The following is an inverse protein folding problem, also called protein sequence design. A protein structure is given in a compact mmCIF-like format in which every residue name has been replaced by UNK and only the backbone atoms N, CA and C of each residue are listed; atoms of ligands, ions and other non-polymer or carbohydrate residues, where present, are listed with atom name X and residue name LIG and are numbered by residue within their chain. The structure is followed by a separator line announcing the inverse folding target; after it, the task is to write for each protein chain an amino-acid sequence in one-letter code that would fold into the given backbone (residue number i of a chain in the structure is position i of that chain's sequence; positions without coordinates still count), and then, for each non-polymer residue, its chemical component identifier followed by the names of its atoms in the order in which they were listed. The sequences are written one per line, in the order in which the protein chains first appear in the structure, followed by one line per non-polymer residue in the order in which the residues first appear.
data_IF_266819024143
#
_entry.id   IF_266819024143
#
_cell.length_a   1.000
_cell.length_b   1.000
_cell.length_c   1.000
_cell.angle_alpha   90.00
_cell.angle_beta   90.00
_cell.angle_gamma   90.00
#
_symmetry.space_group_name_H-M   'P 1'
#
loop_
_entity.id
_entity.type
_entity.pdbx_description
1 polymer ?
#
# COMPACT_ATOMS: atom_id res chain seq x y z
N UNK A 1 -3.57 -15.93 15.72
CA UNK A 1 -2.98 -15.33 17.07
C UNK A 1 -1.42 -16.15 17.44
N UNK A 2 -1.07 -17.14 17.24
CA UNK A 2 -0.14 -17.52 18.04
C UNK A 2 1.11 -17.06 16.89
N UNK A 3 0.72 -16.88 15.45
CA UNK A 3 2.19 -16.33 14.45
C UNK A 3 2.20 -14.59 14.56
N UNK A 4 0.94 -14.39 15.08
CA UNK A 4 1.04 -12.54 15.74
C UNK A 4 1.89 -12.13 16.74
N UNK A 5 1.92 -12.88 17.66
CA UNK A 5 2.53 -13.52 18.88
C UNK A 5 3.69 -14.10 19.06
N UNK A 6 4.08 -14.70 18.20
CA UNK A 6 5.23 -15.10 17.72
C UNK A 6 6.20 -13.90 16.80
N UNK A 7 5.66 -13.25 15.75
CA UNK A 7 6.61 -12.49 15.50
C UNK A 7 6.84 -11.17 15.97
N UNK A 8 5.76 -10.68 17.23
CA UNK A 8 5.72 -9.65 18.01
C UNK A 8 6.68 -9.74 18.95
N UNK A 9 6.78 -10.96 19.88
CA UNK A 9 7.73 -11.31 20.82
C UNK A 9 9.42 -11.77 20.14
N UNK A 10 9.19 -11.94 19.36
CA UNK A 10 10.85 -11.68 18.67
C UNK A 10 11.07 -10.15 18.20
N UNK A 11 10.43 -9.38 18.20
CA UNK A 11 10.62 -8.12 17.83
C UNK A 11 10.37 -6.77 18.81
N UNK A 12 10.11 -7.22 20.01
CA UNK A 12 10.04 -6.19 20.82
C UNK A 12 11.01 -6.16 21.63
N UNK A 13 11.90 -7.45 21.69
CA UNK A 13 13.68 -7.12 21.96
C UNK A 13 14.01 -5.80 21.46
N UNK A 14 13.89 -5.54 20.04
CA UNK A 14 14.39 -4.93 19.75
C UNK A 14 14.18 -3.11 19.75
N UNK A 15 12.98 -2.97 20.63
CA UNK A 15 12.13 -1.82 21.67
C UNK A 15 13.87 -1.44 22.35
N UNK A 16 14.30 -0.47 22.11
CA UNK A 16 15.16 0.13 23.26
C UNK A 16 14.40 0.97 24.74
N UNK A 17 14.79 1.10 25.24
CA UNK A 17 14.85 2.19 26.99
C UNK A 17 14.33 3.28 26.68
N UNK A 18 15.00 4.32 25.78
CA UNK A 18 14.58 5.61 24.45
C UNK A 18 13.30 5.03 24.07
N UNK A 19 12.83 4.13 23.52
CA UNK A 19 11.42 4.00 22.31
C UNK A 19 11.90 3.79 21.08
N UNK A 20 13.53 4.23 21.07
CA UNK A 20 14.16 3.74 19.54
C UNK A 20 14.14 2.16 19.06
N UNK A 21 13.77 1.84 18.01
CA UNK A 21 14.18 0.75 17.39
C UNK A 21 15.55 0.42 17.30
N UNK A 22 15.78 -0.46 17.45
CA UNK A 22 17.50 -1.80 16.91
C UNK A 22 17.36 -2.01 15.27
N UNK A 23 17.99 -1.97 14.49
CA UNK A 23 17.55 -2.32 13.13
C UNK A 23 18.00 -3.81 13.14
N UNK A 24 17.50 -4.54 12.17
CA UNK A 24 18.52 -5.65 12.02
C UNK A 24 19.86 -5.86 11.25
N UNK A 25 20.94 -6.55 11.04
CA UNK A 25 22.38 -6.62 10.85
C UNK A 25 22.35 -6.28 9.26
N UNK A 26 22.80 -4.73 9.21
CA UNK A 26 22.89 -4.56 7.65
C UNK A 26 22.16 -3.72 7.24
N UNK A 27 21.41 -3.29 7.97
CA UNK A 27 19.93 -2.60 8.24
C UNK A 27 20.11 -0.97 9.06
N UNK A 28 19.41 -0.15 8.08
CA UNK A 28 19.43 1.32 8.91
C UNK A 28 17.84 1.25 9.71
N UNK A 29 17.86 2.05 10.90
CA UNK A 29 16.85 2.32 11.70
C UNK A 29 15.71 3.35 10.59
N UNK A 30 14.51 3.14 10.50
CA UNK A 30 13.87 4.48 9.86
C UNK A 30 13.19 5.24 10.96
N UNK A 31 12.84 6.43 11.11
CA UNK A 31 12.36 7.28 11.77
C UNK A 31 11.12 7.07 12.11
N UNK A 32 10.11 6.35 11.40
CA UNK A 32 8.84 6.52 11.75
C UNK A 32 8.57 4.37 12.29
N UNK A 33 9.82 3.81 12.68
CA UNK A 33 9.75 2.31 13.03
C UNK A 33 8.94 2.49 14.60
N UNK A 34 9.14 3.57 15.69
CA UNK A 34 8.42 3.34 16.63
C UNK A 34 7.10 3.64 17.00
N UNK A 35 6.47 4.51 15.74
CA UNK A 35 4.82 4.61 15.08
C UNK A 35 4.50 3.28 14.72
N UNK A 36 5.19 2.26 14.17
CA UNK A 36 5.06 1.01 13.69
C UNK A 36 4.76 -0.04 14.60
N UNK A 37 5.99 0.26 15.63
CA UNK A 37 5.65 -0.95 17.14
C UNK A 37 4.69 -0.55 18.04
N UNK A 38 4.33 0.93 18.33
CA UNK A 38 3.18 1.02 18.92
C UNK A 38 1.79 0.52 18.42
N UNK A 39 1.57 0.95 17.32
CA UNK A 39 0.25 0.33 16.48
C UNK A 39 0.46 -1.08 16.69
N UNK A 40 1.55 -1.81 16.38
CA UNK A 40 1.36 -3.24 16.80
C UNK A 40 1.30 -4.27 18.25
N UNK A 41 1.99 -2.91 18.99
CA UNK A 41 1.79 -3.47 20.43
C UNK A 41 0.08 -3.27 20.85
N UNK A 42 -0.76 -2.40 20.64
CA UNK A 42 -2.11 -1.51 20.46
C UNK A 42 -2.99 -2.56 19.73
N UNK A 43 -2.98 -3.43 18.51
CA UNK A 43 -3.65 -3.85 18.08
C UNK A 43 -3.40 -5.51 18.41
N UNK A 44 -2.21 -5.99 19.20
CA UNK A 44 -2.29 -7.08 20.01
C UNK A 44 -3.02 -6.87 21.17
N UNK A 45 -3.02 -5.96 21.89
CA UNK A 45 -3.69 -5.72 22.83
C UNK A 45 -4.90 -5.75 22.49
N UNK A 46 -5.72 -5.50 21.69
CA UNK A 46 -6.74 -5.16 21.02
C UNK A 46 -7.38 -6.87 20.93
N UNK A 47 -6.42 -7.24 20.22
CA UNK A 47 -6.86 -8.67 19.38
C UNK A 47 -6.70 -9.77 21.05
N UNK A 48 -6.30 -9.19 22.34
CA UNK A 48 -5.93 -10.13 23.23
C UNK A 48 -6.80 -9.92 24.14
N UNK A 49 -6.40 -8.71 24.53
CA UNK A 49 -6.51 -7.95 25.88
C UNK A 49 -5.35 -8.15 27.22
N UNK A 50 -3.85 -8.80 26.16
CA UNK A 50 -3.32 -9.11 27.33
C UNK A 50 -2.03 -7.66 27.38
N UNK A 51 -1.53 -7.36 28.43
CA UNK A 51 -0.45 -6.09 28.66
C UNK A 51 0.44 -6.74 28.87
N UNK A 52 0.69 -8.03 28.24
CA UNK A 52 1.80 -8.63 28.70
C UNK A 52 2.42 -9.45 28.00
N UNK A 53 3.61 -9.36 27.42
CA UNK A 53 4.27 -10.48 25.53
C UNK A 53 5.32 -10.83 26.17
N UNK A 54 6.22 -11.87 26.59
CA UNK A 54 7.23 -12.48 26.60
C UNK A 54 7.96 -11.96 27.55
N UNK A 55 7.07 -11.76 28.60
CA UNK A 55 7.57 -11.19 30.08
C UNK A 55 7.79 -9.72 30.17
N UNK A 56 7.25 -9.16 29.28
CA UNK A 56 7.41 -7.49 28.74
C UNK A 56 6.09 -7.01 29.16
N UNK A 57 6.12 -5.51 29.67
CA UNK A 57 5.26 -5.32 29.79
C UNK A 57 4.50 -4.03 28.36
N UNK A 58 3.50 -4.32 27.80
CA UNK A 58 3.37 -3.90 26.23
C UNK A 58 2.98 -2.36 26.57
N UNK A 59 2.33 -2.03 27.55
CA UNK A 59 1.75 -1.05 27.78
C UNK A 59 3.16 0.23 27.93
N UNK A 60 4.17 -0.36 29.22
CA UNK A 60 5.03 0.65 28.98
C UNK A 60 6.19 0.56 27.75
N UNK A 61 6.19 -0.23 26.64
CA UNK A 61 7.00 -0.48 25.66
C UNK A 61 6.13 0.46 24.64
N UNK A 62 4.91 0.47 24.29
CA UNK A 62 4.11 1.24 23.68
C UNK A 62 4.22 2.74 24.04
N UNK A 63 4.15 3.27 25.38
CA UNK A 63 4.70 4.70 25.67
C UNK A 63 6.24 5.22 25.45
N UNK A 64 6.70 3.74 25.55
CA UNK A 64 8.48 4.58 25.35
C UNK A 64 8.15 4.78 23.65
N UNK A 65 8.07 4.00 22.87
CA UNK A 65 7.45 3.91 21.34
C UNK A 65 7.46 5.60 21.06
N UNK A 66 5.66 6.00 21.76
CA UNK A 66 5.36 6.83 21.50
C UNK A 66 5.60 7.82 22.03
N UNK A 67 6.94 8.19 23.22
CA UNK A 67 7.79 9.27 23.59
C UNK A 67 8.76 9.47 22.04
N UNK A 68 9.93 8.45 22.06
CA UNK A 68 10.67 8.11 20.88
C UNK A 68 10.08 9.25 19.76
N UNK A 69 9.01 8.58 19.40
CA UNK A 69 8.16 9.45 17.58
C UNK A 69 7.80 11.15 18.65
N UNK A 70 7.16 10.86 19.48
CA UNK A 70 7.17 12.28 19.60
C UNK A 70 7.73 13.65 19.87
N UNK A 71 9.12 12.86 20.78
CA UNK A 71 9.67 13.47 20.79
C UNK A 71 11.62 13.93 20.00
N UNK A 72 11.02 13.16 18.98
CA UNK A 72 12.10 13.25 18.07
C UNK A 72 11.95 14.87 17.28
N UNK A 73 13.05 15.39 17.07
CA UNK A 73 13.01 16.68 16.24
C UNK A 73 12.92 16.45 14.70
N UNK A 74 13.23 15.69 13.84
CA UNK A 74 13.33 14.90 12.91
C UNK A 74 11.71 14.37 12.48
N UNK A 75 11.07 14.16 13.39
CA UNK A 75 9.47 13.13 13.78
C UNK A 75 8.85 13.00 11.84
N UNK A 76 8.63 12.37 11.83
CA UNK A 76 7.60 11.75 10.67
C UNK A 76 6.18 11.80 10.81
N UNK A 77 5.47 12.32 9.47
CA UNK A 77 4.12 12.71 9.67
C UNK A 77 3.47 11.15 10.05
N UNK A 78 3.40 9.93 9.47
CA UNK A 78 3.46 8.71 8.93
C UNK A 78 3.54 8.13 10.49
N UNK A 79 4.99 8.18 11.20
CA UNK A 79 5.63 7.71 12.31
C UNK A 79 4.56 7.96 13.36
N UNK A 80 4.06 9.59 13.27
CA UNK A 80 2.92 9.98 14.54
C UNK A 80 1.93 9.92 14.50
N UNK A 81 1.09 9.69 12.87
CA UNK A 81 -0.04 8.88 13.13
C UNK A 81 -0.07 7.32 13.33
N UNK A 82 0.93 6.44 13.01
CA UNK A 82 0.97 5.11 13.20
C UNK A 82 1.09 4.74 14.87
N UNK A 83 1.70 5.87 15.64
CA UNK A 83 2.14 6.06 17.41
C UNK A 83 0.48 6.27 18.09
N UNK A 84 0.16 7.72 17.29
CA UNK A 84 -1.31 7.69 18.05
C UNK A 84 -2.55 6.72 17.68
N UNK A 85 -2.38 6.18 16.27
CA UNK A 85 -3.52 4.83 16.55
C UNK A 85 -2.76 3.69 17.47
N UNK A 86 -1.87 3.80 17.52
CA UNK A 86 -1.09 2.55 18.52
C UNK A 86 -1.78 3.27 20.14
N UNK A 87 -1.37 4.23 20.47
CA UNK A 87 -2.30 4.74 21.63
C UNK A 87 -3.51 4.36 21.82
N UNK A 88 -4.67 4.73 21.00
CA UNK A 88 -6.13 4.66 20.95
C UNK A 88 -6.30 3.19 21.11
N UNK A 89 -5.71 2.06 20.20
CA UNK A 89 -5.63 0.97 20.88
C UNK A 89 -5.59 0.50 21.79
N UNK A 90 -4.79 1.16 22.87
CA UNK A 90 -4.95 0.70 24.08
C UNK A 90 -6.40 1.18 25.38
N UNK A 91 -7.23 2.89 24.83
CA UNK A 91 -8.28 3.14 25.20
C UNK A 91 -8.83 4.04 24.48
N UNK A 92 -10.46 4.38 24.39
CA UNK A 92 -10.53 5.10 23.51
C UNK A 92 -10.94 6.75 23.96
N UNK A 93 -10.26 7.12 25.08
CA UNK A 93 -9.98 8.88 25.80
C UNK A 93 -8.71 8.43 26.86
N UNK A 94 -8.09 9.73 26.88
CA UNK A 94 -7.02 10.01 27.88
C UNK A 94 -7.36 9.50 29.38
N UNK A 95 -8.64 9.48 29.67
CA UNK A 95 -8.62 9.57 31.22
C UNK A 95 -9.16 7.73 31.24
N UNK A 96 -8.87 6.76 30.36
CA UNK A 96 -8.90 5.48 30.55
C UNK A 96 -8.44 4.89 29.32
N UNK A 97 -6.75 5.53 29.18
CA UNK A 97 -5.57 5.36 28.70
C UNK A 97 -4.60 4.58 29.51
N UNK A 98 -4.09 3.67 29.43
CA UNK A 98 -3.05 3.26 30.52
C UNK A 98 -1.38 3.57 29.97
N UNK A 99 -1.64 4.03 28.54
CA UNK A 99 -0.40 3.76 27.90
C UNK A 99 -0.28 5.73 27.81
N UNK A 100 -1.45 6.11 27.86
CA UNK A 100 -1.44 7.88 28.47
C UNK A 100 -1.25 8.33 29.75
N UNK A 101 -1.56 7.34 30.41
CA UNK A 101 -0.79 7.41 32.07
C UNK A 101 0.56 7.24 32.12
N UNK A 102 1.00 6.82 31.57
CA UNK A 102 2.49 6.50 31.17
C UNK A 102 3.68 7.03 30.70
N UNK A 103 2.60 8.13 29.72
CA UNK A 103 3.65 9.30 28.97
C UNK A 103 3.97 10.32 30.08
N UNK A 104 5.38 11.06 30.25
CA UNK A 104 5.45 12.33 30.67
C UNK A 104 4.74 13.52 30.64
N UNK A 105 4.08 14.72 31.52
CA UNK A 105 3.41 15.56 30.82
C UNK A 105 4.33 16.07 29.55
N UNK A 106 5.16 16.91 29.76
CA UNK A 106 6.10 17.10 28.43
C UNK A 106 5.76 16.83 27.18
N UNK A 107 5.77 15.04 27.54
CA UNK A 107 5.16 14.26 25.94
C UNK A 107 3.98 14.68 25.54
N UNK A 108 2.81 14.34 26.88
CA UNK A 108 1.67 14.50 26.53
C UNK A 108 1.05 16.36 25.68
N UNK A 109 1.82 17.13 26.22
CA UNK A 109 1.87 18.46 25.40
C UNK A 109 2.67 18.07 24.20
N UNK A 110 3.41 17.96 23.94
CA UNK A 110 4.39 17.80 22.64
C UNK A 110 3.35 16.85 21.63
N UNK A 111 2.77 15.51 22.06
CA UNK A 111 2.05 15.28 21.50
C UNK A 111 0.73 15.54 20.71
N UNK A 112 0.07 16.35 22.03
CA UNK A 112 -1.26 17.05 21.53
C UNK A 112 -0.75 18.09 20.61
N UNK A 113 0.27 19.01 20.60
CA UNK A 113 0.95 19.90 20.03
C UNK A 113 1.16 19.66 18.33
N UNK A 114 1.79 18.23 17.99
CA UNK A 114 2.19 17.41 17.09
C UNK A 114 0.70 17.13 16.18
N UNK A 115 -0.18 16.04 16.83
CA UNK A 115 -1.36 16.49 16.66
C UNK A 115 -2.03 16.98 16.04
N UNK A 116 -2.40 18.23 16.29
CA UNK A 116 -2.46 19.53 16.23
C UNK A 116 -2.29 20.06 14.37
N UNK A 117 -1.11 19.86 14.40
CA UNK A 117 -0.06 20.59 13.25
C UNK A 117 -0.93 19.32 12.10
N UNK A 118 -1.40 20.42 11.12
CA UNK A 118 -1.96 19.85 10.00
C UNK A 118 -0.62 20.48 8.44
N UNK A 119 -0.49 19.66 7.69
CA UNK A 119 0.00 20.20 6.22
C UNK A 119 -1.26 19.45 5.22
N UNK A 120 -0.97 20.36 4.09
CA UNK A 120 -2.08 19.99 3.34
C UNK A 120 -1.38 19.53 1.89
N UNK A 121 -1.67 18.80 2.31
CA UNK A 121 -0.84 16.97 1.68
C UNK A 121 -1.58 17.33 -0.10
N UNK A 122 -0.83 16.90 -1.20
CA UNK A 122 -1.53 16.55 -2.21
C UNK A 122 -1.67 15.02 -2.26
N UNK A 123 -0.69 14.32 -1.50
CA UNK A 123 -0.69 12.74 -1.91
C UNK A 123 -1.26 12.00 -0.87
N UNK A 124 -1.11 10.75 -0.52
CA UNK A 124 -1.66 9.69 0.31
C UNK A 124 -1.19 10.76 1.78
N UNK A 125 -0.05 11.67 1.92
CA UNK A 125 -0.09 11.73 3.57
C UNK A 125 -1.24 12.40 3.83
N UNK A 126 -2.24 12.79 3.27
CA UNK A 126 -3.34 13.44 4.01
C UNK A 126 -4.54 12.15 4.85
N UNK A 127 -3.95 10.95 4.52
CA UNK A 127 -4.25 9.95 5.47
C UNK A 127 -4.11 9.69 6.89
N UNK A 128 -2.59 10.30 7.14
CA UNK A 128 -1.95 10.76 8.70
C UNK A 128 -2.71 11.70 9.51
N UNK A 129 -2.79 12.94 8.34
CA UNK A 129 -3.46 14.01 8.89
C UNK A 129 -5.29 13.27 9.31
N UNK A 130 -5.76 12.40 9.07
CA UNK A 130 -7.25 11.36 9.22
C UNK A 130 -7.05 11.29 10.89
N UNK A 131 -5.98 10.11 10.68
CA UNK A 131 -5.78 9.63 12.09
C UNK A 131 -5.14 10.35 13.00
N UNK A 132 -4.36 11.46 12.91
CA UNK A 132 -3.75 12.15 14.20
C UNK A 132 -5.33 13.27 14.46
N UNK A 133 -6.18 13.44 13.61
CA UNK A 133 -7.77 13.93 13.74
C UNK A 133 -8.30 12.76 14.83
N UNK A 134 -8.91 11.86 13.97
CA UNK A 134 -8.89 11.03 15.19
C UNK A 134 -8.56 10.37 16.46
N UNK A 135 -7.39 10.43 16.60
CA UNK A 135 -6.43 10.71 17.55
C UNK A 135 -6.94 11.80 18.80
N UNK A 136 -6.86 12.77 18.11
CA UNK A 136 -7.01 13.78 19.53
C UNK A 136 -8.06 14.30 19.32
N UNK A 137 -9.20 13.91 18.78
CA UNK A 137 -10.85 13.98 19.64
C UNK A 137 -11.18 12.57 20.23
N UNK A 138 -10.85 11.62 19.45
CA UNK A 138 -10.99 10.25 20.51
C UNK A 138 -10.08 10.40 22.27
N UNK A 139 -9.21 11.01 22.17
CA UNK A 139 -8.07 11.26 23.21
C UNK A 139 -8.90 12.57 24.33
N UNK A 140 -9.78 13.16 23.72
CA UNK A 140 -10.64 14.13 24.19
C UNK A 140 -9.86 15.76 24.16
N UNK A 141 -8.70 15.42 23.73
CA UNK A 141 -7.69 16.80 23.25
C UNK A 141 -8.54 17.54 22.61
N UNK A 142 -9.21 17.53 21.51
CA UNK A 142 -10.17 18.71 21.09
C UNK A 142 -11.92 18.25 21.04
N UNK A 143 -12.03 19.33 21.14
CA UNK A 143 -13.64 19.13 21.40
C UNK A 143 -14.10 19.12 20.01
N UNK A 144 -13.35 19.77 18.77
CA UNK A 144 -13.71 20.12 17.50
C UNK A 144 -13.51 18.43 16.96
N UNK A 145 -14.35 18.02 16.27
CA UNK A 145 -14.31 16.60 15.00
C UNK A 145 -13.83 16.96 13.65
N UNK A 146 -12.72 17.34 13.25
CA UNK A 146 -12.22 17.48 11.92
C UNK A 146 -12.53 16.60 11.29
N UNK A 147 -12.15 14.89 11.38
CA UNK A 147 -12.25 14.51 10.75
C UNK A 147 -13.23 14.06 9.65
N UNK A 148 -14.45 13.86 9.86
CA UNK A 148 -15.29 13.93 8.99
C UNK A 148 -15.45 14.95 7.47
N UNK A 149 -14.86 16.19 7.47
CA UNK A 149 -13.85 17.04 6.98
C UNK A 149 -13.17 16.48 6.15
N UNK A 150 -11.61 16.21 7.31
CA UNK A 150 -10.67 15.85 5.82
C UNK A 150 -10.71 14.42 5.32
N UNK A 151 -11.97 13.58 5.82
CA UNK A 151 -12.29 12.48 4.97
C UNK A 151 -12.94 12.77 3.56
N UNK A 152 -14.03 13.65 3.73
CA UNK A 152 -14.52 14.53 2.32
C UNK A 152 -13.01 15.19 1.78
N UNK A 153 -12.88 15.42 1.86
CA UNK A 153 -11.34 16.32 1.06
C UNK A 153 -10.52 15.20 0.61
N UNK A 154 -10.51 14.60 1.37
CA UNK A 154 -9.44 13.24 0.75
C UNK A 154 -10.26 12.77 -0.39
N UNK A 155 -11.52 12.44 -0.09
CA UNK A 155 -12.60 11.65 -1.41
C UNK A 155 -12.72 12.74 -2.75
N UNK A 156 -13.02 14.33 -2.64
CA UNK A 156 -12.86 15.19 -3.63
C UNK A 156 -11.85 15.18 -4.30
N UNK A 157 -10.61 15.07 -3.57
CA UNK A 157 -9.36 15.26 -4.29
C UNK A 157 -9.75 14.22 -5.53
N UNK A 158 -9.72 12.37 -5.31
CA UNK A 158 -10.01 11.29 -5.77
C UNK A 158 -10.43 11.90 -6.96
N UNK A 159 -11.90 12.85 -7.19
CA UNK A 159 -12.39 12.71 -8.04
C UNK A 159 -12.03 14.40 -8.89
N UNK A 160 -10.89 15.13 -8.76
CA UNK A 160 -10.73 15.90 -9.30
C UNK A 160 -8.88 15.62 -9.63
N UNK A 161 -8.50 14.86 -9.42
CA UNK A 161 -6.79 14.10 -10.09
C UNK A 161 -7.20 13.42 -10.92
N UNK A 162 -8.63 12.89 -11.18
CA UNK A 162 -8.34 11.62 -12.28
C UNK A 162 -9.46 11.79 -12.62
N UNK A 163 -10.04 10.17 -13.91
CA UNK A 163 -11.93 10.71 -13.86
C UNK A 163 -12.84 10.17 -12.66
N UNK A 164 -12.32 10.41 -11.91
CA UNK A 164 -13.25 10.19 -10.39
C UNK A 164 -12.80 8.23 -10.08
N UNK A 165 -12.10 7.82 -10.80
CA UNK A 165 -11.98 6.19 -10.70
C UNK A 165 -10.96 5.47 -9.70
N UNK A 166 -9.83 6.38 -9.81
CA UNK A 166 -8.70 6.23 -8.84
C UNK A 166 -8.07 6.92 -8.08
N UNK A 167 -6.89 6.75 -7.12
CA UNK A 167 -6.55 7.88 -6.69
C UNK A 167 -4.99 8.04 -7.41
N UNK A 168 -4.59 9.33 -8.02
CA UNK A 168 -3.26 9.52 -8.08
C UNK A 168 -3.00 10.01 -7.04
N UNK A 169 -1.46 9.38 -6.76
CA UNK A 169 -1.05 9.77 -5.28
C UNK A 169 0.44 11.09 -5.69
N UNK A 170 0.32 11.74 -6.40
CA UNK A 170 1.44 12.83 -7.48
C UNK A 170 0.90 13.84 -8.28
N UNK A 171 -0.31 14.12 -7.85
CA UNK A 171 -0.70 15.05 -9.32
C UNK A 171 0.33 16.51 -9.58
N UNK A 172 0.40 17.00 -8.54
CA UNK A 172 1.27 18.26 -8.32
C UNK A 172 2.62 17.71 -8.42
N UNK A 173 3.11 16.93 -8.65
CA UNK A 173 4.76 16.77 -8.83
C UNK A 173 5.23 17.05 -10.04
N UNK A 174 4.15 17.13 -10.88
CA UNK A 174 4.66 16.81 -12.33
C UNK A 174 4.77 16.09 -12.95
N UNK A 175 4.46 14.46 -12.35
CA UNK A 175 4.25 13.25 -12.35
C UNK A 175 3.12 12.55 -12.75
N UNK A 176 2.29 12.78 -13.53
CA UNK A 176 1.64 12.41 -14.06
C UNK A 176 1.06 10.93 -13.62
N UNK A 177 0.32 10.62 -13.31
CA UNK A 177 -0.55 8.99 -13.10
C UNK A 177 0.47 8.18 -11.67
N UNK A 178 0.17 8.74 -10.82
CA UNK A 178 1.26 8.03 -9.51
C UNK A 178 0.04 6.66 -9.07
N UNK A 179 -0.44 5.88 -10.00
CA UNK A 179 -2.12 5.16 -9.28
C UNK A 179 -1.29 3.69 -9.09
N UNK A 180 -0.81 3.98 -8.51
CA UNK A 180 -0.40 2.27 -7.22
C UNK A 180 -1.10 1.89 -6.14
N UNK A 181 -0.21 0.99 -5.31
CA UNK A 181 -1.40 0.56 -4.15
C UNK A 181 -1.45 1.26 -3.57
N UNK A 182 -1.12 3.00 -2.96
CA UNK A 182 -1.35 4.04 -1.82
C UNK A 182 -2.49 3.93 -2.11
N UNK A 183 -3.65 3.58 -3.12
CA UNK A 183 -4.90 4.15 -3.25
C UNK A 183 -5.64 2.96 -2.28
N UNK A 184 -4.78 1.44 -2.39
CA UNK A 184 -5.23 0.42 -1.26
C UNK A 184 -5.21 0.72 0.26
N UNK A 185 -3.85 1.23 0.38
CA UNK A 185 -3.38 1.80 1.53
C UNK A 185 -3.95 2.90 1.77
N UNK A 186 -4.39 4.00 1.63
CA UNK A 186 -5.23 4.81 2.06
C UNK A 186 -6.37 4.27 2.73
N UNK A 187 -7.36 3.59 2.09
CA UNK A 187 -8.40 2.87 1.95
C UNK A 187 -8.22 2.55 3.47
N UNK A 188 -7.29 1.18 3.50
CA UNK A 188 -7.59 0.56 4.72
C UNK A 188 -6.49 1.47 5.69
N UNK A 189 -5.92 2.41 5.70
CA UNK A 189 -5.86 3.07 6.82
C UNK A 189 -7.02 4.08 7.52
N UNK A 190 -7.54 4.43 6.27
CA UNK A 190 -8.70 5.34 6.63
C UNK A 190 -9.81 4.42 7.54
N UNK A 191 -9.61 3.38 7.04
CA UNK A 191 -10.77 2.08 7.42
C UNK A 191 -10.70 2.14 9.00
N UNK A 192 -8.89 2.08 9.06
CA UNK A 192 -8.53 1.63 10.69
C UNK A 192 -8.66 2.67 11.51
N UNK A 193 -8.21 3.56 10.85
CA UNK A 193 -8.64 4.71 12.28
C UNK A 193 -9.96 5.19 12.54
N UNK A 194 -11.07 5.14 11.26
CA UNK A 194 -12.37 5.57 12.16
C UNK A 194 -13.11 3.69 12.98
N UNK A 195 -12.26 2.92 12.72
CA UNK A 195 -12.59 2.02 13.50
C UNK A 195 -12.64 2.24 15.30
N UNK A 196 -11.32 3.13 15.19
CA UNK A 196 -10.89 3.90 16.17
C UNK A 196 -11.56 5.05 16.81
N UNK A 197 -12.38 5.88 16.50
CA UNK A 197 -13.29 6.66 16.56
C UNK A 197 -14.24 6.58 17.89
N UNK A 198 -14.13 7.48 18.48
CA UNK A 198 -15.26 7.84 19.52
C UNK A 198 -16.50 7.94 19.07
N UNK A 199 -16.26 8.82 17.74
CA UNK A 199 -17.72 9.19 17.51
C UNK A 199 -18.26 8.32 16.60
N UNK A 200 -19.20 7.28 16.87
CA UNK A 200 -19.61 6.43 16.43
C UNK A 200 -20.41 6.56 15.46
N UNK A 201 -21.51 7.95 15.59
CA UNK A 201 -22.29 8.80 14.49
C UNK A 201 -21.87 9.06 13.18
N UNK A 202 -20.50 9.27 13.51
CA UNK A 202 -19.66 9.84 12.68
C UNK A 202 -18.64 8.72 11.47
N UNK A 203 -18.35 7.86 12.29
CA UNK A 203 -18.00 6.24 11.77
C UNK A 203 -19.19 5.60 10.61
N UNK A 204 -20.65 5.26 11.42
CA UNK A 204 -20.89 4.75 10.84
C UNK A 204 -21.48 5.26 9.57
N UNK A 205 -21.44 7.08 9.36
CA UNK A 205 -21.83 7.88 8.15
C UNK A 205 -20.69 7.63 7.30
N UNK A 206 -19.25 7.63 7.47
CA UNK A 206 -18.40 7.65 6.79
C UNK A 206 -17.65 6.41 6.26
N UNK A 207 -17.26 5.66 6.85
CA UNK A 207 -17.57 4.21 6.20
C UNK A 207 -18.47 3.57 4.73
N UNK A 208 -19.56 3.93 4.75
CA UNK A 208 -20.53 3.92 3.51
C UNK A 208 -19.89 5.29 2.78
N UNK A 209 -19.67 6.09 2.99
CA UNK A 209 -18.42 7.21 2.13
C UNK A 209 -17.89 6.43 1.41
N UNK A 210 -16.30 5.85 1.99
CA UNK A 210 -15.53 5.15 1.22
C UNK A 210 -15.87 4.18 0.28
N UNK A 211 -16.81 3.72 0.26
CA UNK A 211 -17.62 2.04 -0.57
C UNK A 211 -17.43 2.46 -1.99
N UNK A 212 -17.58 3.58 -2.66
CA UNK A 212 -17.89 3.61 -4.15
C UNK A 212 -15.51 3.90 -4.44
N UNK A 213 -15.21 4.54 -3.65
CA UNK A 213 -13.48 4.63 -3.85
C UNK A 213 -12.97 2.86 -3.62
N UNK A 214 -13.31 2.12 -2.44
CA UNK A 214 -13.30 0.76 -2.36
C UNK A 214 -13.40 -0.35 -3.38
N UNK A 215 -14.41 -0.27 -4.04
CA UNK A 215 -15.26 -0.85 -5.03
C UNK A 215 -14.65 -0.84 -6.14
N UNK A 216 -13.92 0.25 -6.73
CA UNK A 216 -13.07 0.46 -7.48
C UNK A 216 -11.92 -0.78 -7.67
N UNK A 217 -11.30 -0.64 -6.82
CA UNK A 217 -10.16 -1.33 -6.41
C UNK A 217 -10.19 -3.09 -6.33
N UNK A 218 -11.71 -3.37 -5.43
CA UNK A 218 -12.09 -4.31 -5.38
C UNK A 218 -12.05 -5.15 -6.61
N UNK A 219 -13.19 -4.88 -7.51
CA UNK A 219 -12.97 -4.86 -9.03
C UNK A 219 -11.72 -5.11 -9.41
N UNK A 220 -10.32 -4.77 -9.47
CA UNK A 220 -9.22 -5.16 -9.78
C UNK A 220 -8.64 -6.28 -9.10
N UNK A 221 -8.72 -6.77 -8.19
CA UNK A 221 -8.42 -7.84 -7.34
C UNK A 221 -8.64 -8.95 -8.46
N UNK A 222 -9.54 -9.87 -8.80
CA UNK A 222 -9.87 -11.17 -9.71
C UNK A 222 -8.99 -10.83 -11.08
N UNK A 223 -8.57 -9.64 -11.03
CA UNK A 223 -7.83 -9.42 -12.24
C UNK A 223 -6.39 -9.84 -12.14
N UNK A 224 -6.11 -8.23 -11.67
CA UNK A 224 -4.31 -8.36 -10.88
C UNK A 224 -3.98 -9.56 -10.02
N UNK A 225 -4.91 -10.25 -8.81
CA UNK A 225 -3.95 -11.42 -8.30
C UNK A 225 -3.90 -12.32 -9.29
N UNK A 226 -2.27 -12.74 -9.08
CA UNK A 226 -2.02 -14.33 -9.93
C UNK A 226 -2.43 -15.11 -9.43
N UNK A 227 -2.21 -16.37 -10.23
CA UNK A 227 -2.54 -17.81 -9.95
C UNK A 227 -1.89 -18.58 -8.99
N UNK A 228 -0.71 -18.03 -8.82
CA UNK A 228 0.57 -18.39 -7.29
C UNK A 228 -0.18 -17.59 -6.27
N UNK A 229 -1.19 -16.28 -6.18
CA UNK A 229 -1.45 -15.77 -5.44
C UNK A 229 -0.61 -13.96 -5.15
N UNK A 230 0.41 -14.24 -5.22
CA UNK A 230 0.73 -12.66 -5.65
C UNK A 230 -0.16 -11.51 -6.01
N UNK A 231 0.28 -10.18 -5.44
CA UNK A 231 -1.41 -9.10 -5.51
C UNK A 231 -0.39 -8.39 -6.11
N UNK A 232 -0.93 -7.31 -5.40
CA UNK A 232 -0.35 -6.06 -6.27
C UNK A 232 1.25 -5.65 -6.91
N UNK A 233 1.42 -5.99 -7.87
CA UNK A 233 2.86 -6.23 -8.34
C UNK A 233 3.41 -5.15 -9.39
N UNK A 234 2.88 -4.01 -9.13
CA UNK A 234 3.49 -2.49 -9.77
C UNK A 234 3.14 -1.63 -8.71
N UNK A 235 4.28 -0.33 -9.02
CA UNK A 235 4.71 0.36 -7.80
C UNK A 235 5.37 0.48 -6.91
N UNK A 236 4.90 1.68 -5.76
CA UNK A 236 6.04 1.38 -4.47
C UNK A 236 5.05 0.72 -3.55
N UNK A 237 5.78 0.12 -2.40
CA UNK A 237 5.14 -0.35 -1.40
C UNK A 237 5.06 -2.04 -1.95
N UNK A 238 5.68 -2.55 -2.80
CA UNK A 238 5.31 -3.88 -2.94
C UNK A 238 5.60 -4.89 -1.86
N UNK A 239 5.67 -6.35 -2.54
CA UNK A 239 6.03 -7.41 -1.49
C UNK A 239 5.41 -7.80 -0.39
N UNK A 240 5.90 -7.86 0.71
CA UNK A 240 5.05 -8.43 1.71
C UNK A 240 3.99 -7.21 2.35
N UNK A 241 4.67 -6.19 2.71
CA UNK A 241 3.54 -4.52 2.75
C UNK A 241 2.59 -4.88 1.65
N UNK A 242 2.82 -4.40 0.10
CA UNK A 242 1.75 -4.67 -0.79
C UNK A 242 0.54 -6.39 -0.27
N UNK A 243 1.04 -6.83 0.00
CA UNK A 243 -0.03 -8.55 0.02
C UNK A 243 -0.35 -7.83 1.37
N UNK A 244 -0.36 -7.57 2.32
CA UNK A 244 -1.13 -7.34 3.64
C UNK A 244 -2.07 -6.49 3.56
N UNK A 245 -1.89 -5.33 2.41
CA UNK A 245 -3.07 -4.30 2.34
C UNK A 245 -3.79 -5.06 1.30
N UNK A 246 -3.59 -5.60 0.51
CA UNK A 246 -4.52 -6.63 -0.82
C UNK A 246 -5.68 -7.56 0.64
N UNK A 247 -4.91 -8.00 1.77
CA UNK A 247 -5.68 -9.07 2.28
C UNK A 247 -6.81 -8.31 2.86
N UNK A 248 -6.21 -7.25 3.73
CA UNK A 248 -6.74 -6.17 4.84
C UNK A 248 -8.24 -5.37 4.01
N UNK A 249 -7.92 -5.12 3.07
CA UNK A 249 -8.81 -4.62 2.10
C UNK A 249 -10.05 -5.34 1.87
N UNK A 250 -9.98 -6.82 1.48
CA UNK A 250 -10.74 -7.91 1.03
C UNK A 250 -11.41 -7.85 2.26
N UNK A 251 -10.60 -8.21 3.05
CA UNK A 251 -11.53 -8.80 4.76
C UNK A 251 -12.60 -7.09 5.45
N UNK A 252 -12.07 -6.34 4.80
CA UNK A 252 -12.78 -5.26 5.40
C UNK A 252 -14.32 -5.16 4.77
N UNK A 253 -13.55 -5.31 2.99
CA UNK A 253 -15.14 -4.88 2.52
C UNK A 253 -16.02 -6.08 2.48
N UNK A 254 -15.32 -7.53 3.02
CA UNK A 254 -16.45 -8.57 3.24
C UNK A 254 -17.21 -8.47 4.62
N UNK A 255 -16.27 -7.56 5.83
CA UNK A 255 -16.94 -7.27 6.86
C UNK A 255 -17.61 -6.39 6.51
N UNK A 256 -18.10 -5.25 5.93
CA UNK A 256 -18.79 -4.60 5.31
C UNK A 256 -19.93 -4.66 4.76
N UNK A 257 -20.05 -5.81 4.00
CA UNK A 257 -21.02 -6.36 3.62
C UNK A 257 -20.81 -5.11 1.93
N UNK A 258 -19.65 -5.17 1.39
CA UNK A 258 -19.87 -4.51 -0.14
C UNK A 258 -19.33 -5.12 -1.21
N UNK A 259 -18.28 -6.36 -0.59
CA UNK A 259 -18.78 -7.37 -1.84
C UNK A 259 -20.19 -8.28 -2.17
N UNK A 260 -20.46 -8.66 -3.25
CA UNK A 260 -21.40 -8.85 -3.56
C UNK A 260 -21.77 -10.51 -3.51
N UNK A 261 -22.59 -10.93 -2.64
CA UNK A 261 -22.76 -12.40 -2.33
C UNK A 261 -22.75 -13.31 -2.94
N UNK A 262 -22.80 -13.67 -4.63
CA UNK A 262 -22.56 -14.39 -5.37
C UNK A 262 -21.11 -14.13 -6.29
N UNK A 263 -20.13 -13.28 -5.58
CA UNK A 263 -18.77 -12.94 -5.73
C UNK A 263 -17.87 -13.72 -4.08
N UNK A 264 -18.48 -13.12 -3.58
CA UNK A 264 -17.80 -14.03 -1.80
C UNK A 264 -16.99 -14.92 -1.81
N UNK A 265 -17.64 -16.24 -2.80
CA UNK A 265 -16.72 -17.02 -3.00
C UNK A 265 -15.48 -17.26 -3.80
N UNK A 266 -15.61 -16.24 -4.92
CA UNK A 266 -14.33 -15.81 -5.64
C UNK A 266 -13.64 -14.99 -4.89
N UNK A 267 -14.07 -13.95 -3.71
CA UNK A 267 -12.82 -13.46 -2.95
C UNK A 267 -12.44 -14.44 -2.10
N UNK A 268 -13.08 -15.18 -1.37
CA UNK A 268 -12.77 -16.00 -0.66
C UNK A 268 -11.40 -16.92 -1.14
N UNK A 269 -11.62 -17.54 -2.64
CA UNK A 269 -10.46 -17.79 -3.48
C UNK A 269 -9.23 -17.16 -3.17
N UNK A 270 -9.49 -16.06 -4.00
CA UNK A 270 -8.63 -14.73 -4.01
C UNK A 270 -7.86 -14.78 -2.70
N UNK A 271 -8.29 -14.53 -1.57
CA UNK A 271 -7.23 -14.67 0.09
C UNK A 271 -6.94 -15.45 0.73
N UNK A 272 -7.35 -16.94 -0.08
CA UNK A 272 -6.65 -17.99 -0.04
C UNK A 272 -5.41 -18.00 -0.53
N UNK A 273 -5.29 -17.63 -1.42
CA UNK A 273 -4.55 -17.57 -2.70
C UNK A 273 -3.07 -16.21 -2.30
N UNK A 274 -4.07 -15.11 -1.78
CA UNK A 274 -2.96 -14.14 -1.17
C UNK A 274 -2.01 -14.43 0.11
N UNK A 275 -2.72 -15.21 0.71
CA UNK A 275 -2.69 -15.84 2.56
C UNK A 275 -1.24 -16.95 2.00
N UNK A 276 -1.86 -17.73 1.65
CA UNK A 276 -0.49 -19.01 1.17
C UNK A 276 0.44 -18.24 0.44
N UNK A 277 0.60 -17.23 -0.83
CA UNK A 277 1.44 -16.59 -1.43
C UNK A 277 2.38 -15.59 -0.16
N UNK A 278 1.80 -15.14 0.83
CA UNK A 278 2.52 -14.34 2.04
C UNK A 278 2.90 -15.12 2.84
N UNK A 279 2.36 -16.39 3.41
CA UNK A 279 3.44 -17.37 4.18
C UNK A 279 4.34 -18.15 3.27
N UNK A 280 4.01 -18.50 2.41
CA UNK A 280 5.12 -19.24 1.40
C UNK A 280 6.20 -18.56 0.79
N UNK A 281 6.09 -17.42 1.04
CA UNK A 281 7.04 -16.76 0.48
C UNK A 281 8.17 -15.59 1.62
N UNK A 282 7.36 -14.79 2.32
CA UNK A 282 7.94 -14.07 3.56
C UNK A 282 7.97 -14.02 4.82
N UNK A 283 7.09 -15.46 5.13
CA UNK A 283 7.30 -15.94 6.44
C UNK A 283 8.66 -17.13 6.52
N UNK A 284 9.80 -16.68 7.40
CA UNK A 284 10.79 -17.90 7.74
C UNK A 284 10.13 -18.77 8.14
N UNK A 285 10.09 -19.92 8.54
CA UNK A 285 8.98 -20.82 9.16
C UNK A 285 9.94 -21.66 10.22
N UNK A 286 11.40 -21.54 9.94
CA UNK A 286 12.10 -21.90 11.33
C UNK A 286 12.09 -20.77 12.36
N UNK A 287 12.22 -19.25 11.84
CA UNK A 287 12.60 -18.47 12.71
C UNK A 287 11.36 -17.52 13.23
N UNK A 288 10.43 -17.85 12.69
CA UNK A 288 8.65 -17.34 12.63
C UNK A 288 8.96 -15.84 12.47
N UNK A 289 9.08 -15.21 11.95
CA UNK A 289 9.34 -13.96 11.67
C UNK A 289 9.62 -13.71 9.75
N UNK A 290 9.16 -12.52 9.25
CA UNK A 290 9.42 -12.39 8.12
C UNK A 290 10.69 -11.28 7.52
N UNK A 291 11.07 -12.27 6.09
CA UNK A 291 12.33 -11.71 5.18
C UNK A 291 11.53 -10.97 4.28
N UNK A 292 12.55 -9.77 4.76
CA UNK A 292 12.33 -8.87 3.41
C UNK A 292 13.65 -8.98 2.74
N UNK A 293 13.27 -9.42 1.17
CA UNK A 293 14.25 -9.87 0.36
C UNK A 293 14.85 -8.27 -0.02
N UNK A 294 15.94 -8.74 -0.71
CA UNK A 294 16.90 -7.49 -1.63
C UNK A 294 15.85 -6.57 -2.38
N UNK A 295 15.68 -7.46 -3.46
CA UNK A 295 15.28 -6.59 -4.39
C UNK A 295 14.05 -5.79 -3.34
N UNK A 296 12.73 -6.67 -2.58
CA UNK A 296 12.01 -5.64 -2.28
C UNK A 296 12.44 -4.44 -1.36
N UNK A 297 13.76 -4.48 -1.54
CA UNK A 297 14.40 -3.05 -0.39
C UNK A 297 14.82 -2.20 -2.00
N UNK A 298 15.06 -2.54 -2.91
CA UNK A 298 15.66 -2.03 -4.27
C UNK A 298 14.46 -1.55 -4.61
N UNK A 299 13.34 -1.47 -4.87
CA UNK A 299 11.91 -0.96 -5.10
C UNK A 299 11.59 -0.19 -4.35
N UNK A 300 11.75 0.18 -3.15
CA UNK A 300 11.59 0.62 -2.32
C UNK A 300 11.90 0.68 -0.82
N UNK A 301 13.12 1.61 -0.80
CA UNK A 301 14.45 2.08 0.43
C UNK A 301 13.00 2.39 1.74
N UNK A 302 12.10 2.50 1.47
CA UNK A 302 11.45 3.26 2.92
C UNK A 302 10.75 2.01 3.62
N UNK A 303 11.09 1.15 3.42
CA UNK A 303 10.74 -0.26 4.23
C UNK A 303 11.90 -1.08 5.00
N UNK A 304 12.10 -1.49 5.72
CA UNK A 304 12.69 -2.63 6.96
C UNK A 304 12.44 -3.68 7.26
N UNK A 305 13.30 -4.89 7.71
CA UNK A 305 12.48 -5.67 8.20
C UNK A 305 12.02 -5.60 9.37
N UNK A 306 12.39 -4.62 10.46
CA UNK A 306 11.66 -4.12 11.80
C UNK A 306 9.97 -3.77 11.76
N UNK A 307 10.30 -2.96 10.31
CA UNK A 307 9.05 -2.35 10.12
C UNK A 307 7.54 -3.22 9.61
N UNK A 308 8.42 -4.39 8.72
CA UNK A 308 7.57 -5.06 7.88
C UNK A 308 6.62 -6.49 9.34
N UNK A 309 7.75 -6.78 9.99
CA UNK A 309 7.57 -6.90 11.03
C UNK A 309 6.36 -6.85 12.33
N UNK A 310 6.57 -5.56 12.56
CA UNK A 310 5.34 -4.65 13.29
C UNK A 310 4.41 -4.75 12.39
N UNK A 311 4.37 -4.72 10.87
CA UNK A 311 2.94 -4.60 10.27
C UNK A 311 2.63 -5.72 10.11
N UNK A 312 3.53 -6.72 10.08
CA UNK A 312 2.73 -8.27 10.36
C UNK A 312 2.03 -8.44 10.73
N UNK A 313 2.67 -8.53 11.69
CA UNK A 313 1.83 -8.73 13.29
C UNK A 313 0.63 -7.83 13.88
N UNK A 314 0.51 -6.67 13.63
CA UNK A 314 -0.43 -5.92 13.35
C UNK A 314 -1.50 -6.64 12.72
N UNK A 315 -1.24 -6.65 11.53
CA UNK A 315 -2.60 -7.06 10.29
C UNK A 315 -3.14 -8.81 10.77
N UNK A 316 -1.87 -9.30 11.54
CA UNK A 316 -2.50 -10.69 12.04
C UNK A 316 -3.95 -10.53 12.88
N UNK A 317 -3.73 -9.46 13.56
CA UNK A 317 -4.06 -9.31 14.94
C UNK A 317 -5.57 -8.79 14.27
N UNK A 318 -5.36 -7.95 13.21
CA UNK A 318 -6.74 -7.34 12.94
C UNK A 318 -7.50 -8.85 12.11
N UNK A 319 -6.72 -9.22 11.51
CA UNK A 319 -7.29 -10.23 10.17
C UNK A 319 -8.09 -11.58 11.06
N UNK A 320 -7.33 -11.54 12.53
CA UNK A 320 -7.94 -12.90 13.02
C UNK A 320 -9.20 -11.78 14.13
N UNK A 321 -9.45 -11.07 14.25
CA UNK A 321 -10.65 -10.38 14.78
C UNK A 321 -11.61 -10.17 13.59
N UNK A 322 -11.17 -9.83 12.33
CA UNK A 322 -11.76 -10.03 11.13
C UNK A 322 -12.56 -11.11 11.08
N UNK A 323 -11.65 -12.02 10.49
CA UNK A 323 -11.80 -13.59 10.35
C UNK A 323 -13.01 -13.95 11.55
N UNK A 324 -13.35 -13.35 12.36
CA UNK A 324 -14.50 -13.98 13.81
C UNK A 324 -15.75 -13.56 13.02
N UNK A 325 -15.53 -12.55 12.55
CA UNK A 325 -17.22 -11.47 11.76
C UNK A 325 -17.20 -12.53 10.58
N UNK A 326 -16.12 -12.71 9.22
CA UNK A 326 -16.55 -12.94 8.42
C UNK A 326 -16.68 -14.36 7.93
N UNK A 327 -15.72 -15.35 8.75
CA UNK A 327 -15.79 -16.50 8.98
C UNK A 327 -16.88 -17.59 8.39
N UNK A 328 -17.86 -17.01 8.25
CA UNK A 328 -19.13 -17.55 8.44
C UNK A 328 -19.99 -17.69 6.76
N UNK A 329 -19.29 -16.52 6.32
CA UNK A 329 -19.27 -16.35 4.37
C UNK A 329 -18.61 -17.01 4.00
N UNK A 330 -17.27 -17.11 4.34
CA UNK A 330 -16.10 -17.64 3.78
C UNK A 330 -16.25 -18.96 3.14
N UNK A 331 -17.14 -19.02 2.25
CA UNK A 331 -16.98 -20.93 1.29
C UNK A 331 -16.28 -20.33 0.11
N UNK A 332 -14.93 -21.27 -0.63
CA UNK A 332 -14.14 -20.48 -1.21
C UNK A 332 -15.31 -21.64 -2.28
N UNK A 333 -15.13 -20.48 -3.76
CA UNK A 333 -15.44 -21.37 -4.78
C UNK A 333 -14.44 -20.86 -5.63
N UNK A 334 -14.21 -22.30 -6.16
CA UNK A 334 -12.89 -22.73 -6.88
C UNK A 334 -13.05 -21.67 -8.31
N UNK A 335 -12.70 -20.59 -8.55
CA UNK A 335 -12.56 -19.98 -9.82
C UNK A 335 -12.18 -20.68 -11.05
N UNK A 336 -12.58 -20.53 -12.15
CA UNK A 336 -12.77 -21.45 -13.43
C UNK A 336 -11.74 -20.44 -13.66
N UNK A 337 -10.35 -20.37 -14.20
CA UNK A 337 -9.36 -19.65 -14.81
C UNK A 337 -10.29 -19.29 -16.61
N UNK A 338 -9.47 -18.46 -16.81
CA UNK A 338 -10.37 -18.04 -18.12
C UNK A 338 -9.18 -17.06 -18.80
N UNK A 339 -9.14 -17.49 -20.16
CA UNK A 339 -8.34 -16.61 -20.95
C UNK A 339 -8.44 -15.53 -21.05
N UNK A 340 -8.33 -14.52 -21.32
CA UNK A 340 -8.99 -13.08 -21.35
C UNK A 340 -7.87 -11.73 -21.43
N UNK A 341 -8.14 -10.76 -22.61
CA UNK A 341 -7.08 -9.63 -22.01
C UNK A 341 -8.48 -8.55 -21.48
N UNK A 342 -7.86 -7.84 -21.00
CA UNK A 342 -8.11 -6.16 -20.48
C UNK A 342 -7.81 -5.51 -20.21
N UNK A 343 -8.15 -3.93 -20.62
CA UNK A 343 -7.69 -2.94 -20.19
C UNK A 343 -8.44 -1.89 -19.10
N UNK A 344 -7.85 -1.65 -18.13
CA UNK A 344 -8.24 -1.06 -17.60
C UNK A 344 -7.71 0.78 -17.41
N UNK A 345 -8.54 1.49 -17.44
CA UNK A 345 -8.24 2.58 -17.68
C UNK A 345 -8.28 3.47 -16.06
N UNK A 346 -7.07 4.28 -16.05
CA UNK A 346 -6.96 4.34 -14.29
C UNK A 346 -7.34 5.97 -14.65
N UNK A 347 -6.47 6.79 -15.67
CA UNK A 347 -7.18 8.25 -16.21
C UNK A 347 -7.21 8.09 -17.90
N UNK A 348 -8.32 8.68 -18.32
CA UNK A 348 -8.58 8.96 -19.76
C UNK A 348 -9.10 10.03 -20.16
N UNK A 349 -8.36 11.50 -19.18
CA UNK A 349 -8.12 13.03 -20.13
C UNK A 349 -8.18 12.88 -21.25
N UNK A 350 -8.32 13.89 -21.70
CA UNK A 350 -7.67 14.42 -23.24
C UNK A 350 -6.10 14.57 -22.78
N UNK A 351 -5.56 14.87 -22.27
CA UNK A 351 -4.24 15.06 -21.77
C UNK A 351 -3.16 14.07 -20.86
N UNK A 352 -4.24 12.86 -20.73
CA UNK A 352 -3.44 11.42 -19.92
C UNK A 352 -4.43 10.38 -19.62
N UNK A 353 -3.72 9.99 -21.11
CA UNK A 353 -4.40 8.34 -21.37
C UNK A 353 -3.48 7.23 -20.45
N UNK A 354 -4.07 6.87 -19.09
CA UNK A 354 -3.46 5.77 -18.41
C UNK A 354 -3.91 4.98 -18.14
N UNK A 355 -3.29 3.20 -17.72
CA UNK A 355 -4.05 2.26 -17.77
C UNK A 355 -3.07 1.34 -17.48
N UNK A 356 -3.79 0.33 -17.56
CA UNK A 356 -3.04 -1.20 -17.12
C UNK A 356 -3.76 -1.95 -17.88
N UNK A 357 -3.25 -2.97 -19.23
CA UNK A 357 -3.51 -3.75 -19.69
C UNK A 357 -3.36 -5.22 -18.95
N UNK A 358 -4.15 -6.70 -19.16
CA UNK A 358 -4.07 -7.09 -18.22
C UNK A 358 -4.55 -8.36 -19.19
N UNK A 359 -3.55 -9.41 -19.30
CA UNK A 359 -3.73 -10.77 -19.88
C UNK A 359 -3.31 -12.17 -18.95
N UNK A 360 -5.14 -13.11 -19.20
CA UNK A 360 -4.77 -14.05 -18.70
C UNK A 360 -5.01 -15.02 -19.39
N UNK A 361 -4.26 -16.32 -19.70
CA UNK A 361 -4.35 -17.54 -20.24
C UNK A 361 -4.20 -18.55 -19.36
N UNK A 362 -5.51 -19.76 -19.41
CA UNK A 362 -6.06 -20.15 -18.33
C UNK A 362 -5.77 -21.84 -18.26
N UNK A 363 -4.87 -22.20 -19.42
CA UNK A 363 -4.28 -23.19 -20.26
C UNK A 363 -2.78 -22.83 -19.47
N UNK A 364 -2.19 -21.97 -19.73
CA UNK A 364 -0.77 -21.69 -19.43
C UNK A 364 -0.41 -21.38 -18.03
N UNK A 365 -1.32 -20.89 -17.47
CA UNK A 365 -1.64 -19.84 -16.63
C UNK A 365 -0.65 -18.36 -16.36
N UNK A 366 -0.29 -18.39 -18.20
CA UNK A 366 0.40 -16.99 -17.93
C UNK A 366 -0.24 -15.69 -17.52
N UNK A 367 0.04 -15.10 -16.81
CA UNK A 367 -0.63 -13.96 -16.22
C UNK A 367 0.64 -12.51 -16.54
N UNK A 368 0.03 -11.54 -17.46
CA UNK A 368 0.69 -10.42 -17.55
C UNK A 368 -0.41 -9.36 -16.92
N UNK A 369 0.92 -8.25 -16.87
CA UNK A 369 0.68 -6.80 -16.57
C UNK A 369 1.60 -5.89 -17.29
N UNK A 370 0.85 -5.43 -18.10
CA UNK A 370 1.28 -4.26 -18.97
C UNK A 370 1.13 -3.36 -19.04
N UNK A 371 1.94 -2.24 -18.06
CA UNK A 371 1.57 -1.01 -17.97
C UNK A 371 1.28 0.06 -19.03
N UNK A 372 0.42 0.88 -19.26
CA UNK A 372 0.44 1.47 -20.22
C UNK A 372 0.37 3.48 -19.69
N UNK A 373 1.53 3.33 -18.97
CA UNK A 373 1.47 5.16 -18.06
C UNK A 373 2.84 6.12 -18.57
N UNK A 374 2.53 6.82 -18.85
CA UNK A 374 3.76 7.92 -19.19
C UNK A 374 4.16 8.47 -17.84
N UNK A 375 4.61 8.16 -17.03
CA UNK A 375 5.12 9.50 -16.10
C UNK A 375 5.85 10.42 -16.80
N UNK A 376 5.76 11.55 -16.28
CA UNK A 376 6.49 12.49 -16.71
C UNK A 376 8.10 12.34 -15.86
N UNK A 377 8.12 11.72 -15.34
CA UNK A 377 9.30 11.94 -14.06
C UNK A 377 10.83 11.99 -15.04
N UNK A 378 11.56 12.88 -14.65
CA UNK A 378 12.66 12.89 -15.26
C UNK A 378 13.75 11.95 -15.13
N UNK A 379 13.61 11.28 -13.67
CA UNK A 379 14.62 10.69 -12.92
C UNK A 379 13.82 8.97 -12.76
N UNK A 380 14.49 8.03 -12.38
CA UNK A 380 13.84 6.80 -12.43
C UNK A 380 13.69 6.66 -10.82
N UNK A 381 13.10 6.78 -10.09
CA UNK A 381 13.12 6.50 -8.63
C UNK A 381 12.13 5.22 -8.65
N UNK A 382 12.43 4.98 -6.88
CA UNK A 382 11.32 4.08 -6.87
C UNK A 382 9.89 4.04 -6.56
N UNK A 383 9.73 5.69 -6.55
CA UNK A 383 8.35 6.29 -6.12
C UNK A 383 7.44 6.45 -7.07
N UNK A 384 8.30 5.71 -8.01
CA UNK A 384 7.23 5.74 -9.88
C UNK A 384 6.40 4.85 -9.78
N UNK A 385 4.88 4.76 -9.85
CA UNK A 385 4.20 3.77 -9.86
C UNK A 385 4.29 2.92 -10.71
N UNK A 386 4.69 2.99 -11.87
CA UNK A 386 5.15 2.21 -13.38
C UNK A 386 5.98 2.65 -13.72
N UNK A 387 6.54 1.69 -13.84
CA UNK A 387 7.99 1.71 -15.23
C UNK A 387 8.13 2.81 -16.40
N UNK A 388 9.25 3.71 -16.29
CA UNK A 388 8.64 4.79 -17.64
C UNK A 388 9.04 4.20 -19.08
N UNK A 389 9.52 2.69 -18.91
CA UNK A 389 9.97 1.86 -19.98
C UNK A 389 8.78 0.97 -20.87
N UNK A 390 8.90 1.11 -21.94
CA UNK A 390 7.53 -0.04 -22.55
C UNK A 390 8.23 -1.05 -22.26
N UNK A 391 7.20 -2.55 -21.57
CA UNK A 391 8.04 -3.46 -21.53
C UNK A 391 6.80 -4.20 -20.86
N UNK A 392 6.82 -5.73 -20.59
CA UNK A 392 6.15 -6.57 -19.92
C UNK A 392 7.65 -6.82 -19.01
N UNK A 393 6.76 -6.42 -17.51
CA UNK A 393 7.53 -6.65 -16.27
C UNK A 393 6.69 -7.82 -15.76
N UNK A 394 8.11 -8.33 -15.02
CA UNK A 394 7.45 -10.15 -14.23
C UNK A 394 8.13 -8.99 -12.86
N UNK A 395 7.57 -9.67 -11.62
CA UNK A 395 7.91 -9.43 -10.37
C UNK A 395 8.34 -10.96 -9.63
N UNK A 396 9.38 -10.54 -8.64
CA UNK A 396 9.87 -9.35 -8.62
C UNK A 396 11.19 -9.08 -9.41
N UNK A 397 10.88 -8.32 -10.22
CA UNK A 397 11.77 -7.31 -11.29
C UNK A 397 13.02 -6.38 -10.47
N UNK A 398 14.18 -6.90 -10.54
CA UNK A 398 15.23 -5.60 -9.75
C UNK A 398 14.79 -4.63 -10.65
N UNK A 399 14.51 -3.62 -9.39
CA UNK A 399 14.58 -2.05 -10.26
C UNK A 399 13.72 -1.74 -11.18
N UNK A 400 12.27 -2.71 -11.20
CA UNK A 400 11.18 -2.05 -12.54
C UNK A 400 12.32 -2.17 -13.60
N UNK A 401 12.79 -3.38 -13.86
CA UNK A 401 13.62 -3.69 -15.09
C UNK A 401 12.27 -4.65 -15.99
N UNK A 402 12.07 -4.90 -17.16
CA UNK A 402 11.06 -5.32 -18.03
C UNK A 402 11.83 -6.58 -18.02
N UNK A 403 10.98 -7.65 -18.32
CA UNK A 403 11.43 -8.74 -19.03
C UNK A 403 11.42 -8.75 -20.44
N UNK A 404 10.66 -7.99 -21.23
CA UNK A 404 10.64 -7.80 -22.46
C UNK A 404 10.57 -6.58 -23.05
N UNK A 405 11.77 -5.52 -23.05
CA UNK A 405 11.37 -4.50 -24.24
C UNK A 405 12.00 -4.51 -25.07
N UNK A 406 11.31 -3.29 -26.14
CA UNK A 406 11.91 -3.14 -27.11
C UNK A 406 13.23 -2.35 -26.83
N UNK A 407 14.55 -3.36 -28.08
CA UNK A 407 14.97 -2.72 -28.63
C UNK A 407 15.45 -1.66 -29.74
N UNK A 408 16.35 -0.38 -29.37
CA UNK A 408 16.73 0.11 -30.74
C UNK A 408 18.69 0.34 -30.96
N UNK A 409 19.07 0.11 -31.75
CA UNK A 409 20.25 0.19 -32.18
C UNK A 409 20.33 1.23 -33.35
N UNK A 410 21.44 1.81 -32.60
CA UNK A 410 22.18 2.81 -33.78
C UNK A 410 23.95 2.67 -33.82
N UNK A 411 23.79 2.42 -34.85
CA UNK A 411 25.57 2.15 -35.03
C UNK A 411 25.69 0.90 -34.11
N UNK A 412 26.58 0.83 -33.23
CA UNK A 412 27.31 -0.04 -32.12
C UNK A 412 26.44 -0.21 -31.02
N UNK A 413 25.35 1.36 -30.74
CA UNK A 413 24.68 1.40 -29.42
C UNK A 413 23.20 0.86 -29.25
N UNK A 414 23.14 0.15 -28.81
CA UNK A 414 21.68 -0.39 -27.81
C UNK A 414 21.19 0.53 -26.96
N UNK A 415 19.79 0.74 -27.28
CA UNK A 415 19.02 1.92 -26.13
C UNK A 415 17.53 1.07 -26.04
N UNK A 416 16.96 1.33 -25.11
CA UNK A 416 15.65 1.23 -25.05
C UNK A 416 14.71 2.53 -25.60
N UNK A 417 13.69 2.50 -25.73
CA UNK A 417 12.74 3.51 -25.45
C UNK A 417 12.56 3.86 -24.54
N UNK A 418 11.83 4.92 -23.73
CA UNK A 418 11.89 5.42 -22.42
C UNK A 418 11.04 6.34 -22.39
N UNK A 419 9.95 6.17 -21.94
CA UNK A 419 8.74 7.22 -21.50
C UNK A 419 8.80 8.96 -21.15
N UNK A 420 10.23 9.37 -21.90
CA UNK A 420 10.28 10.73 -21.46
C UNK A 420 9.60 11.95 -22.03
N UNK A 421 8.30 11.79 -21.89
CA UNK A 421 7.33 12.54 -22.60
C UNK A 421 5.60 12.67 -22.79
N UNK A 422 5.16 13.05 -24.14
CA UNK A 422 3.64 13.95 -23.60
C UNK A 422 3.11 13.13 -23.91
N UNK A 423 2.76 11.66 -24.69
CA UNK A 423 1.96 11.19 -25.38
C UNK A 423 1.88 9.35 -25.04
N UNK A 424 1.00 8.97 -24.28
CA UNK A 424 0.65 7.50 -24.74
C UNK A 424 -0.57 7.04 -25.19
N UNK A 425 -0.98 6.88 -26.09
CA UNK A 425 -2.12 6.51 -26.96
C UNK A 425 -2.15 5.08 -27.10
N UNK A 426 -3.01 4.74 -26.44
CA UNK A 426 -3.48 3.54 -26.09
C UNK A 426 -4.58 2.88 -27.43
N UNK A 427 -4.85 1.95 -27.54
CA UNK A 427 -6.00 1.11 -28.48
C UNK A 427 -6.18 -0.30 -28.68
N UNK A 428 -6.65 -0.34 -28.35
CA UNK A 428 -7.41 -1.35 -28.13
C UNK A 428 -7.67 -2.71 -29.50
N UNK A 429 -6.89 -2.94 -30.19
CA UNK A 429 -6.92 -3.64 -31.49
C UNK A 429 -8.19 -4.92 -31.40
N UNK A 430 -8.68 -5.37 -32.80
CA UNK A 430 -9.23 -6.77 -32.54
C UNK A 430 -8.57 -7.68 -31.97
N UNK A 431 -8.97 -8.83 -31.48
CA UNK A 431 -8.22 -9.88 -31.30
C UNK A 431 -7.33 -9.92 -30.03
N UNK A 432 -7.42 -8.57 -28.62
CA UNK A 432 -6.32 -8.86 -27.70
C UNK A 432 -4.58 -8.33 -28.27
N UNK A 433 -5.21 -7.37 -29.32
CA UNK A 433 -3.93 -6.60 -29.80
C UNK A 433 -3.56 -5.36 -28.92
N UNK A 434 -2.45 -4.65 -28.82
CA UNK A 434 -2.29 -3.91 -28.09
C UNK A 434 -1.46 -2.60 -28.82
N UNK A 435 -1.98 -1.57 -29.16
CA UNK A 435 -0.89 -0.85 -29.76
C UNK A 435 -0.36 0.46 -29.05
N UNK A 436 0.61 0.93 -28.55
CA UNK A 436 1.13 1.75 -27.78
C UNK A 436 2.17 2.64 -28.67
N UNK A 437 1.71 4.02 -28.98
CA UNK A 437 2.57 4.74 -29.28
C UNK A 437 3.06 5.70 -28.22
N UNK A 438 4.64 5.53 -28.56
CA UNK A 438 4.77 6.73 -28.18
C UNK A 438 5.93 7.83 -28.48
N UNK A 439 5.86 8.90 -28.01
CA UNK A 439 5.85 9.97 -28.32
C UNK A 439 7.32 10.55 -27.96
N UNK A 440 8.77 10.42 -28.59
CA UNK A 440 9.66 10.69 -27.95
C UNK A 440 9.96 12.16 -27.63
N UNK A 441 10.71 12.33 -26.35
CA UNK A 441 10.87 13.48 -25.63
C UNK A 441 12.40 13.84 -26.29
N UNK A 442 12.93 14.86 -26.43
CA UNK A 442 14.39 15.25 -27.32
C UNK A 442 15.76 14.27 -27.09
N UNK A 443 15.85 13.93 -25.62
CA UNK A 443 16.84 13.03 -25.39
C UNK A 443 16.56 11.60 -24.98
N UNK A 444 17.41 10.90 -25.23
CA UNK A 444 17.83 8.92 -25.05
C UNK A 444 18.83 9.21 -24.39
N UNK A 445 19.33 8.58 -23.26
CA UNK A 445 20.77 8.41 -23.12
C UNK A 445 20.74 7.10 -23.38
N UNK A 446 22.02 6.74 -24.10
CA UNK A 446 23.17 5.78 -24.23
C UNK A 446 24.48 5.96 -23.35
N UNK A 447 24.53 4.57 -22.97
CA UNK A 447 25.75 4.44 -22.22
C UNK A 447 26.41 5.59 -21.66
N UNK A 448 25.15 6.40 -20.84
CA UNK A 448 25.50 7.38 -20.10
C UNK A 448 25.21 8.96 -21.00
N UNK A 449 25.28 8.80 -22.08
CA UNK A 449 25.58 10.27 -23.03
C UNK A 449 24.24 10.14 -23.50
N UNK A 450 23.57 11.35 -23.83
CA UNK A 450 22.47 11.83 -23.87
C UNK A 450 22.78 12.13 -25.57
N UNK A 451 21.92 11.29 -26.02
CA UNK A 451 21.36 11.68 -27.91
C UNK A 451 20.01 11.97 -28.07
N UNK A 452 19.86 13.34 -28.99
CA UNK A 452 18.72 13.63 -29.28
C UNK A 452 17.57 13.01 -29.98
N UNK A 453 16.55 12.71 -29.34
CA UNK A 453 15.17 12.15 -29.96
C UNK A 453 15.58 12.19 -31.46
N UNK A 454 14.87 10.64 -31.67
CA UNK A 454 14.92 10.51 -33.44
C UNK A 454 13.36 10.42 -33.80
N UNK A 455 12.37 10.90 -33.24
CA UNK A 455 10.78 10.85 -33.60
C UNK A 455 10.31 10.08 -32.31
N UNK A 456 8.69 9.80 -33.35
CA UNK A 456 7.94 8.35 -32.75
C UNK A 456 8.32 7.42 -32.90
N UNK A 457 7.84 6.55 -31.68
CA UNK A 457 8.40 4.84 -31.76
C UNK A 457 6.44 4.16 -31.63
N UNK A 458 6.46 3.33 -32.37
CA UNK A 458 4.97 3.06 -32.34
C UNK A 458 5.38 1.01 -32.01
N UNK A 459 5.37 0.85 -30.60
CA UNK A 459 5.19 -0.46 -30.26
C UNK A 459 3.41 -0.88 -30.09
N UNK A 460 3.39 -2.04 -30.52
CA UNK A 460 2.56 -3.07 -30.94
C UNK A 460 2.58 -4.31 -30.41
N UNK A 461 1.85 -4.66 -29.30
CA UNK A 461 2.15 -5.96 -28.32
C UNK A 461 0.99 -7.05 -28.89
N UNK A 462 0.60 -8.32 -29.10
CA UNK A 462 -0.17 -9.28 -29.68
C UNK A 462 0.02 -10.26 -28.89
N UNK A 463 -1.21 -10.62 -28.11
CA UNK A 463 -1.16 -11.72 -27.22
C UNK A 463 -2.42 -12.77 -27.52
N UNK A 464 -1.78 -13.99 -27.73
CA UNK A 464 -2.54 -15.13 -28.05
C UNK A 464 -1.86 -16.13 -27.48
N UNK A 465 -2.99 -17.27 -27.09
CA UNK A 465 -2.48 -18.53 -26.45
C UNK A 465 -1.41 -18.08 -25.40
N UNK A 466 -0.36 -19.32 -25.70
CA UNK A 466 1.12 -18.77 -24.84
C UNK A 466 2.26 -17.73 -25.57
N UNK A 467 1.81 -17.35 -26.66
CA UNK A 467 2.59 -16.41 -27.61
C UNK A 467 2.54 -14.97 -27.67
N UNK A 468 3.58 -14.39 -26.80
CA UNK A 468 3.61 -12.88 -27.29
C UNK A 468 4.24 -12.05 -28.34
N UNK A 469 3.80 -11.41 -29.13
CA UNK A 469 4.45 -10.60 -30.22
C UNK A 469 4.95 -9.22 -30.16
#
# INVERSE_FOLDING_TARGET
MDMARSILGKNIGAINEDGSITPVENESSLDYEPGHAALALGEFYRATGSTELEGRDIVDLCARCITAQTNDKEYTEDGLAYSSLGLLSFGPSKDRNPVWDRLLEDTQKNLDKRLLSRTDYDNHFQIFNIAKSVARFSMGLSKKDETGKLIDRFLERIQQTSTGNYFDDKPSEGIDGNFDLFGVVSFVFIRQSLQLHANMHLRDRKIPSLRTFAEKYLRLFPDIVRSDGLGWAFGRKLGAYGQMHCISMILQAMRDNWIAEDKIGDYTDILRRLFQFFFMTYLDQENGYLVIRDFERSADAGCSTRMANFDAARYLCQWSRLAKTVGRQMQAKQSVAKTYGKYVSFDNTSRKEQGLFIYQNAETGLHIHLPLIAPGAKNISSSLAFPHMPGIFDWPADKYLPILIPELTFGDKVTTPSYYGKRCTTGLGLRNSYFFRYEQPDLITVDGDIVKGIGSCKVSWSFSGNKIT
#
